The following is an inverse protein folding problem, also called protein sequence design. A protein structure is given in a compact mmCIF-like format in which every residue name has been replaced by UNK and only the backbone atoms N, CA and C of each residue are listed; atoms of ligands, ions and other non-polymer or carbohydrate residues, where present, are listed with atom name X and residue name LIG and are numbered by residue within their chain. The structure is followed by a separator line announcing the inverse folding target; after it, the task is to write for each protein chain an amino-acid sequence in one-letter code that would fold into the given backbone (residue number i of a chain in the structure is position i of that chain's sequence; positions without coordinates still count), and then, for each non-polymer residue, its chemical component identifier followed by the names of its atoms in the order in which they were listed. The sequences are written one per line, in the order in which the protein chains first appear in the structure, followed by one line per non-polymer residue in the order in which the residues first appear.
data_IF_287855042014
#
_entry.id   IF_287855042014
#
_cell.length_a   1.000
_cell.length_b   1.000
_cell.length_c   1.000
_cell.angle_alpha   90.00
_cell.angle_beta   90.00
_cell.angle_gamma   90.00
#
_symmetry.space_group_name_H-M   'P 1'
#
loop_
_entity.id
_entity.type
_entity.pdbx_description
1 polymer ?
#
# COMPACT_ATOMS: atom_id res chain seq x y z
N UNK A 1 4.78 22.57 9.10
CA UNK A 1 3.86 22.20 8.41
C UNK A 1 4.15 20.23 8.93
N UNK A 2 2.78 19.76 9.08
CA UNK A 2 3.00 18.47 8.53
C UNK A 2 2.97 18.06 7.20
N UNK A 3 4.11 16.63 6.97
CA UNK A 3 3.62 15.97 5.52
C UNK A 3 2.71 15.71 5.21
N UNK A 4 1.85 15.81 4.28
CA UNK A 4 1.02 14.86 4.00
C UNK A 4 1.14 13.04 4.40
N UNK A 5 0.07 12.03 4.36
CA UNK A 5 0.09 10.88 4.72
C UNK A 5 1.26 10.06 3.13
N UNK A 6 0.47 10.67 2.33
CA UNK A 6 0.65 10.20 0.97
C UNK A 6 2.57 10.10 0.85
N UNK A 7 2.66 11.52 1.47
CA UNK A 7 3.98 11.99 1.40
C UNK A 7 5.06 11.28 1.48
N UNK A 8 4.62 11.15 3.36
CA UNK A 8 5.42 10.19 4.30
C UNK A 8 5.84 8.73 3.76
N UNK A 9 4.96 7.70 3.47
CA UNK A 9 4.92 6.92 2.84
C UNK A 9 5.45 6.58 1.64
N UNK A 10 5.02 7.43 0.73
CA UNK A 10 5.32 7.30 -0.65
C UNK A 10 7.03 7.70 -0.88
N UNK A 11 7.51 8.83 -0.04
CA UNK A 11 8.97 9.27 0.15
C UNK A 11 9.49 8.02 0.37
N UNK A 12 8.71 7.32 1.83
CA UNK A 12 9.65 6.59 1.84
C UNK A 12 10.14 5.29 0.96
N UNK A 13 8.91 4.69 0.59
CA UNK A 13 9.11 3.68 -0.70
C UNK A 13 10.40 3.85 -1.66
N UNK A 14 10.22 5.48 -1.66
CA UNK A 14 11.08 5.61 -3.20
C UNK A 14 12.28 5.63 -2.54
N UNK A 15 12.84 5.91 -1.43
CA UNK A 15 14.20 5.85 -0.63
C UNK A 15 14.53 4.75 -0.73
N UNK A 16 13.77 3.72 -0.06
CA UNK A 16 14.03 2.42 -0.51
C UNK A 16 14.33 1.76 -1.76
N UNK A 17 13.73 2.19 -2.68
CA UNK A 17 13.28 1.82 -3.92
C UNK A 17 15.12 2.28 -4.51
N UNK A 18 15.31 3.08 -4.50
CA UNK A 18 17.00 3.79 -4.87
C UNK A 18 17.94 3.05 -4.08
N UNK A 19 17.61 2.81 -3.43
CA UNK A 19 18.86 2.67 -2.02
C UNK A 19 18.90 1.17 -2.78
N UNK A 20 18.10 -0.17 -2.98
CA UNK A 20 18.10 -1.02 -3.51
C UNK A 20 18.01 -1.29 -4.99
N UNK A 21 18.23 -0.43 -5.84
CA UNK A 21 17.97 -0.55 -7.35
C UNK A 21 16.83 -0.83 -7.60
N UNK A 22 16.00 -0.54 -7.07
CA UNK A 22 14.64 -1.15 -7.63
C UNK A 22 13.45 -0.22 -7.52
N UNK A 23 13.61 0.66 -8.11
CA UNK A 23 13.06 1.58 -8.75
C UNK A 23 11.50 1.51 -9.58
N UNK A 24 11.83 0.83 -10.38
CA UNK A 24 11.18 -0.09 -12.34
C UNK A 24 10.56 -0.96 -11.86
N UNK A 25 10.64 -1.69 -10.87
CA UNK A 25 9.91 -2.84 -10.08
C UNK A 25 9.01 -2.91 -8.90
N UNK A 26 9.35 -1.61 -8.20
CA UNK A 26 8.13 -1.27 -7.26
C UNK A 26 7.33 -0.34 -7.95
N UNK A 27 7.76 0.33 -8.90
CA UNK A 27 6.63 1.34 -9.62
C UNK A 27 5.32 0.53 -10.43
N UNK A 28 6.25 -0.83 -11.26
CA UNK A 28 5.53 -1.52 -11.26
C UNK A 28 4.56 -2.33 -10.84
N UNK A 29 4.78 -2.63 -9.43
CA UNK A 29 4.06 -3.32 -8.14
C UNK A 29 2.98 -2.17 -7.51
N UNK A 30 3.44 -1.34 -7.73
CA UNK A 30 2.82 -0.02 -7.20
C UNK A 30 1.17 -0.07 -8.08
N UNK A 31 1.59 -0.27 -9.50
CA UNK A 31 0.74 -0.10 -10.48
C UNK A 31 -0.39 -1.33 -10.75
N UNK A 32 0.32 -2.28 -9.89
CA UNK A 32 -0.61 -3.35 -9.83
C UNK A 32 -1.43 -3.13 -8.80
N UNK A 33 -1.26 -2.94 -7.67
CA UNK A 33 -1.58 -2.67 -6.47
C UNK A 33 -3.04 -1.83 -6.67
N UNK A 34 -2.54 -0.55 -7.23
CA UNK A 34 -3.80 0.36 -7.55
C UNK A 34 -4.62 -0.37 -8.48
N UNK A 35 -4.15 -1.03 -9.51
CA UNK A 35 -5.31 -1.46 -10.73
C UNK A 35 -5.85 -2.34 -9.47
N UNK A 36 -5.48 -3.33 -8.41
CA UNK A 36 -6.61 -4.03 -7.85
C UNK A 36 -7.48 -3.41 -7.23
N UNK A 37 -6.98 -2.60 -6.42
CA UNK A 37 -8.05 -1.39 -5.59
C UNK A 37 -9.26 -0.60 -6.64
N UNK A 38 -8.73 -0.30 -7.47
CA UNK A 38 -9.78 0.08 -8.74
C UNK A 38 -11.18 -0.65 -9.57
N UNK A 39 -10.31 -2.23 -9.39
CA UNK A 39 -11.16 -3.26 -9.86
C UNK A 39 -11.92 -3.89 -9.25
N UNK A 40 -11.55 -3.85 -7.92
CA UNK A 40 -12.67 -4.21 -6.73
C UNK A 40 -12.59 -3.60 -5.93
N UNK A 41 -13.85 -2.57 -5.78
CA UNK A 41 -13.98 -1.22 -4.80
C UNK A 41 -14.64 -1.98 -3.57
N UNK A 42 -15.09 -3.31 -3.74
CA UNK A 42 -15.56 -3.68 -1.95
C UNK A 42 -14.53 -4.34 -1.53
N UNK A 43 -12.75 -4.21 -2.07
CA UNK A 43 -11.98 -4.75 -1.42
C UNK A 43 -11.57 -3.67 -0.16
N UNK A 44 -11.63 -2.66 -1.12
CA UNK A 44 -11.62 -1.22 0.21
C UNK A 44 -13.09 -0.65 0.64
N UNK A 45 -14.23 -1.29 0.70
CA UNK A 45 -14.98 -1.14 1.66
C UNK A 45 -14.77 -2.07 2.59
N UNK A 46 -14.35 -3.37 2.70
CA UNK A 46 -13.73 -4.52 3.95
C UNK A 46 -12.46 -3.86 4.40
N UNK A 47 -11.86 -3.46 4.05
CA UNK A 47 -10.53 -2.67 4.77
C UNK A 47 -10.66 -1.76 5.65
N UNK A 48 -12.21 -0.54 5.17
CA UNK A 48 -12.43 0.03 5.82
C UNK A 48 -13.95 -0.21 6.84
N UNK A 49 -14.21 -0.93 6.94
CA UNK A 49 -15.57 -1.67 7.92
C UNK A 49 -14.94 -1.82 9.09
N UNK A 50 -15.85 -1.06 9.56
CA UNK A 50 -15.42 -1.11 11.44
C UNK A 50 -15.46 -1.91 12.12
N UNK A 51 -16.26 -3.27 11.49
CA UNK A 51 -16.29 -4.18 12.31
C UNK A 51 -15.35 -5.43 12.09
N UNK A 52 -14.71 -5.44 11.50
CA UNK A 52 -13.40 -6.28 10.36
C UNK A 52 -12.19 -5.77 11.42
N UNK A 53 -11.84 -6.59 12.53
CA UNK A 53 -10.23 -5.90 13.71
C UNK A 53 -9.42 -5.97 12.21
N UNK A 54 -8.28 -4.82 12.95
CA UNK A 54 -7.21 -5.04 12.63
C UNK A 54 -6.19 -6.01 11.80
N UNK A 55 -6.14 -6.52 12.70
CA UNK A 55 -5.60 -8.06 12.57
C UNK A 55 -5.73 -8.72 11.05
N UNK A 56 -6.94 -8.71 11.56
CA UNK A 56 -7.86 -9.31 10.28
C UNK A 56 -7.72 -8.66 8.60
N UNK A 57 -7.18 -7.52 9.07
CA UNK A 57 -7.30 -6.79 7.61
C UNK A 57 -5.73 -6.96 7.17
N UNK A 58 -4.80 -6.78 8.06
CA UNK A 58 -3.26 -6.83 8.09
C UNK A 58 -3.24 -8.26 7.44
N UNK A 59 -3.82 -9.64 7.41
CA UNK A 59 -3.93 -10.84 7.10
C UNK A 59 -4.53 -11.05 5.74
N UNK A 60 -5.54 -10.36 5.34
CA UNK A 60 -6.20 -9.80 4.03
C UNK A 60 -4.96 -9.39 3.37
N UNK A 61 -4.91 -8.56 3.58
CA UNK A 61 -3.46 -7.93 2.82
C UNK A 61 -2.52 -8.92 2.41
N UNK A 62 -2.09 -9.79 3.31
CA UNK A 62 -0.71 -10.51 3.30
C UNK A 62 -0.76 -11.49 2.84
N UNK A 63 -2.03 -12.19 2.61
CA UNK A 63 -2.43 -13.16 1.74
C UNK A 63 -3.35 -13.01 0.33
N UNK A 64 -3.54 -12.01 -0.09
CA UNK A 64 -3.68 -11.35 -1.44
C UNK A 64 -2.42 -10.78 -2.02
N UNK A 65 -1.81 -10.11 -1.78
CA UNK A 65 -0.89 -9.32 -2.60
C UNK A 65 0.52 -10.09 -2.27
N UNK A 66 0.89 -10.54 -1.15
CA UNK A 66 2.32 -11.51 -1.07
C UNK A 66 2.33 -12.29 -2.45
N UNK A 67 1.36 -12.42 -2.98
CA UNK A 67 1.22 -13.61 -4.16
C UNK A 67 2.07 -12.89 -5.41
N UNK A 68 1.87 -11.51 -5.47
CA UNK A 68 2.01 -10.43 -7.18
C UNK A 68 2.77 -9.83 -6.51
N UNK A 69 3.00 -8.78 -5.06
CA UNK A 69 4.53 -7.99 -5.04
C UNK A 69 4.98 -8.56 -3.86
N UNK A 70 6.45 -7.66 -4.14
CA UNK A 70 7.18 -8.07 -3.23
C UNK A 70 6.88 -8.05 -1.73
N UNK A 71 7.79 -8.17 -0.75
CA UNK A 71 7.73 -8.29 0.62
C UNK A 71 7.77 -6.64 1.36
N UNK A 72 8.73 -6.14 0.50
CA UNK A 72 8.56 -4.56 0.90
C UNK A 72 7.20 -4.02 0.71
N UNK A 73 6.75 -3.93 -0.59
CA UNK A 73 5.20 -3.42 -1.10
C UNK A 73 4.54 -3.89 0.14
N UNK A 74 3.99 -5.13 0.01
CA UNK A 74 3.40 -5.88 1.33
C UNK A 74 3.76 -5.37 2.45
N UNK A 75 4.73 -4.99 2.86
CA UNK A 75 5.14 -4.47 4.04
C UNK A 75 4.65 -3.20 4.39
N UNK A 76 5.04 -2.18 3.43
CA UNK A 76 4.39 -0.61 3.82
C UNK A 76 2.47 -0.80 3.46
N UNK A 77 1.73 -1.77 2.95
CA UNK A 77 0.67 -1.84 3.01
C UNK A 77 0.16 -1.97 4.03
N UNK A 78 0.52 -3.44 4.49
CA UNK A 78 0.35 -3.67 6.50
C UNK A 78 0.75 -2.46 7.04
N UNK A 79 2.14 -1.76 7.18
CA UNK A 79 2.15 -0.97 7.92
C UNK A 79 1.09 0.29 7.96
N UNK A 80 0.50 0.72 6.68
CA UNK A 80 -0.05 1.47 6.77
C UNK A 80 -2.02 0.74 7.43
N UNK A 81 -2.25 -0.42 7.58
CA UNK A 81 -3.26 -0.89 7.51
C UNK A 81 -3.40 -0.62 9.30
N UNK A 82 -2.51 -1.18 9.98
CA UNK A 82 -1.82 -1.23 11.08
C UNK A 82 -2.04 0.20 11.64
N UNK A 83 -1.91 1.42 11.08
CA UNK A 83 -1.58 2.54 11.62
C UNK A 83 -3.08 3.18 11.42
N UNK A 84 -4.53 2.56 10.33
CA UNK A 84 -5.67 3.13 10.18
C UNK A 84 -5.24 3.86 9.15
N UNK A 85 -4.54 3.75 8.43
CA UNK A 85 -4.42 4.79 6.72
C UNK A 85 -4.42 3.55 6.03
N UNK A 86 -5.54 3.04 5.82
CA UNK A 86 -5.77 2.19 4.19
C UNK A 86 -6.52 2.84 3.08
N UNK A 87 -7.31 3.95 3.81
CA UNK A 87 -8.30 4.92 2.80
C UNK A 87 -7.11 6.12 2.07
N UNK A 88 -5.73 5.74 2.31
CA UNK A 88 -4.94 6.65 1.47
C UNK A 88 -3.71 5.40 0.93
N UNK A 89 -3.51 4.63 0.92
CA UNK A 89 -2.66 3.56 -0.05
C UNK A 89 -2.70 4.00 -1.34
N UNK A 90 -3.83 4.13 -2.19
CA UNK A 90 -4.00 3.81 -3.42
C UNK A 90 -3.73 5.68 -3.34
N UNK A 91 -3.99 6.72 -3.06
CA UNK A 91 -3.20 8.07 -2.96
C UNK A 91 -1.87 8.24 -2.75
N UNK A 92 -1.35 6.93 -2.14
CA UNK A 92 0.35 7.36 -1.44
C UNK A 92 0.86 6.45 -2.74
N UNK A 93 0.43 5.50 -3.43
CA UNK A 93 0.87 4.78 -4.26
C UNK A 93 1.21 5.31 -5.76
N UNK A 94 -0.14 6.50 -6.38
CA UNK A 94 -0.12 7.53 -7.15
C UNK A 94 0.76 8.40 -7.00
N UNK A 95 1.17 8.89 -5.18
CA UNK A 95 2.01 9.48 -5.41
C UNK A 95 3.95 9.39 -5.47
N UNK A 96 3.90 8.30 -5.03
CA UNK A 96 4.91 7.53 -5.49
C UNK A 96 5.19 7.29 -7.11
N UNK A 97 4.38 6.95 -7.88
CA UNK A 97 4.53 6.70 -9.28
C UNK A 97 4.91 8.29 -9.84
N UNK A 98 4.60 8.85 -9.35
CA UNK A 98 4.76 10.85 -10.46
C UNK A 98 6.35 10.73 -10.66
#
# INVERSE_FOLDING_TARGET
MAKLIEATYGDALFELAVEESRVDSLYDEAGAVIEAFNDNPEFGRLLNHPEVEKGEKEELINNIFSQFVSGDMTGLLITMVSKDRQIKIVDTLEYFRK
#
